data_IF_191550027041
#
_entry.id   IF_191550027041
#
_cell.length_a   1.000
_cell.length_b   1.000
_cell.length_c   1.000
_cell.angle_alpha   90.00
_cell.angle_beta   90.00
_cell.angle_gamma   90.00
#
_symmetry.space_group_name_H-M   'P 1'
#
loop_
_entity.id
_entity.type
_entity.pdbx_description
1 polymer ?
#
# COMPACT_ATOMS: atom_id res chain seq x y z
N UNK A 1 -0.40 22.35 -27.30
CA UNK A 1 -0.23 22.11 -26.67
C UNK A 1 0.33 21.65 -25.66
N UNK A 2 0.24 21.04 -25.47
CA UNK A 2 0.01 20.20 -24.50
C UNK A 2 0.72 19.05 -24.61
N UNK A 3 1.31 19.43 -23.88
CA UNK A 3 2.22 18.64 -23.02
C UNK A 3 1.83 17.10 -22.91
N UNK A 4 2.25 16.80 -22.98
CA UNK A 4 1.84 15.61 -22.61
C UNK A 4 2.25 15.45 -21.14
N UNK A 5 1.67 15.97 -20.46
CA UNK A 5 2.20 15.39 -18.72
C UNK A 5 1.93 14.32 -18.26
N UNK A 6 2.60 13.59 -18.06
CA UNK A 6 2.55 12.19 -17.36
C UNK A 6 1.90 12.44 -16.25
N UNK A 7 0.60 12.22 -16.11
CA UNK A 7 -0.54 12.11 -14.89
C UNK A 7 0.22 11.03 -14.23
N UNK A 8 0.47 11.31 -13.17
CA UNK A 8 0.90 9.72 -12.19
C UNK A 8 -0.37 10.10 -11.68
N UNK A 9 -1.12 8.98 -11.51
CA UNK A 9 -2.48 9.26 -10.68
C UNK A 9 -2.16 7.99 -9.48
N UNK A 10 -2.78 8.70 -8.03
CA UNK A 10 -2.43 8.34 -6.86
C UNK A 10 -3.61 6.80 -6.72
N UNK A 11 -3.75 5.79 -6.31
CA UNK A 11 -4.29 5.39 -5.66
C UNK A 11 -4.54 4.35 -4.45
N UNK A 12 -5.21 4.48 -4.21
CA UNK A 12 -5.27 3.99 -2.19
C UNK A 12 -5.91 2.72 -2.12
N UNK A 13 -4.74 1.86 -1.75
CA UNK A 13 -5.41 0.59 -1.01
C UNK A 13 -5.90 0.65 0.26
N UNK A 14 -6.98 0.49 0.75
CA UNK A 14 -7.08 -0.03 2.44
C UNK A 14 -7.29 -1.24 2.67
N UNK A 15 -6.31 -1.07 4.20
CA UNK A 15 -6.51 -2.75 4.28
C UNK A 15 -6.40 -2.90 6.45
N UNK A 16 -7.05 -3.85 6.69
CA UNK A 16 -6.93 -3.76 8.39
C UNK A 16 -5.38 -4.80 8.35
N UNK A 17 -5.02 -4.75 9.88
CA UNK A 17 -4.01 -5.23 10.53
C UNK A 17 -4.39 -6.79 10.31
N UNK A 18 -5.86 -7.22 10.68
CA UNK A 18 -5.87 -8.62 10.20
C UNK A 18 -6.87 -8.99 9.23
N UNK A 19 -5.97 -9.47 8.23
CA UNK A 19 -6.65 -9.35 6.67
C UNK A 19 -6.52 -11.13 6.48
N UNK A 20 -7.83 -11.44 5.79
CA UNK A 20 -7.88 -12.71 4.94
C UNK A 20 -6.80 -12.73 4.09
N UNK A 21 -6.47 -13.92 3.79
CA UNK A 21 -5.74 -14.52 2.82
C UNK A 21 -6.37 -14.22 1.46
N UNK A 22 -7.61 -14.23 1.08
CA UNK A 22 -7.63 -14.03 0.06
C UNK A 22 -8.43 -12.62 -0.84
N UNK A 23 -8.41 -11.76 0.65
CA UNK A 23 -8.72 -10.16 0.13
C UNK A 23 -7.04 -9.20 0.30
N UNK A 24 -6.25 -10.38 0.92
CA UNK A 24 -5.18 -9.50 0.78
C UNK A 24 -4.59 -9.73 -0.82
N UNK A 25 -4.52 -10.98 -1.09
CA UNK A 25 -4.27 -11.70 -2.39
C UNK A 25 -4.73 -10.72 -3.12
N UNK A 26 -6.20 -10.63 -3.39
CA UNK A 26 -7.13 -9.48 -4.06
C UNK A 26 -6.53 -7.83 -4.61
N UNK A 27 -6.11 -7.72 -2.87
CA UNK A 27 -5.58 -6.42 -2.75
C UNK A 27 -4.17 -6.43 -3.80
N UNK A 28 -3.40 -6.75 -3.19
CA UNK A 28 -2.27 -6.99 -3.88
C UNK A 28 -1.93 -6.90 -5.35
N UNK A 29 -3.01 -7.92 -6.12
CA UNK A 29 -3.10 -7.93 -7.42
C UNK A 29 -3.59 -6.82 -7.94
N UNK A 30 -4.75 -5.99 -7.27
CA UNK A 30 -4.74 -4.67 -7.76
C UNK A 30 -3.66 -3.76 -7.54
N UNK A 31 -2.86 -3.94 -6.58
CA UNK A 31 -1.86 -2.65 -6.70
C UNK A 31 -0.59 -3.12 -7.73
N UNK A 32 -0.59 -4.28 -7.98
CA UNK A 32 0.55 -4.73 -9.01
C UNK A 32 0.09 -4.04 -10.61
N UNK A 33 -1.35 -4.24 -10.18
CA UNK A 33 -1.92 -3.55 -11.51
C UNK A 33 -1.54 -2.37 -11.66
N UNK A 34 -1.39 -1.60 -10.84
CA UNK A 34 -1.51 -0.04 -10.95
C UNK A 34 -0.56 0.07 -11.22
N UNK A 35 0.80 -0.40 -10.48
CA UNK A 35 2.27 -0.24 -10.39
C UNK A 35 2.90 -0.63 -11.93
N UNK A 36 1.55 -1.57 -12.47
CA UNK A 36 1.99 -1.57 -13.95
C UNK A 36 1.61 -0.74 -15.09
N UNK A 37 0.64 -0.58 -14.52
CA UNK A 37 0.15 0.96 -15.32
C UNK A 37 0.80 2.39 -14.90
N UNK A 38 1.88 2.41 -14.20
CA UNK A 38 2.52 3.56 -13.70
C UNK A 38 2.16 4.39 -12.80
N UNK A 39 1.05 4.09 -11.81
CA UNK A 39 0.45 4.53 -10.83
C UNK A 39 1.14 4.34 -9.30
N UNK A 40 1.12 4.74 -8.60
CA UNK A 40 1.79 5.05 -7.14
C UNK A 40 0.43 4.67 -6.49
N UNK A 41 0.81 3.84 -5.71
CA UNK A 41 -0.10 3.10 -4.62
C UNK A 41 0.51 3.50 -3.44
N UNK A 42 -0.71 3.82 -2.71
CA UNK A 42 -0.89 4.16 -1.15
C UNK A 42 -1.59 3.30 -0.36
N UNK A 43 -0.75 2.98 0.20
CA UNK A 43 -1.16 1.42 1.21
C UNK A 43 -1.71 2.28 2.26
N UNK A 44 -2.79 1.80 3.49
CA UNK A 44 -3.41 2.55 4.55
C UNK A 44 -3.80 1.28 5.60
N UNK A 45 -3.06 1.14 6.51
CA UNK A 45 -3.44 -0.26 7.37
C UNK A 45 -3.92 0.66 8.69
N UNK A 46 -5.27 0.34 8.83
CA UNK A 46 -6.54 1.63 9.97
C UNK A 46 -6.90 0.10 10.86
N UNK A 47 -6.40 0.89 11.94
CA UNK A 47 -6.38 0.00 13.04
C UNK A 47 -7.70 0.77 13.75
N UNK A 48 -8.56 -0.02 14.34
CA UNK A 48 -9.59 -0.09 14.81
C UNK A 48 -9.24 0.44 16.83
N UNK A 49 -9.71 0.88 17.43
CA UNK A 49 -9.59 0.80 18.82
C UNK A 49 -9.28 -0.08 19.49
N UNK A 50 -9.99 -1.05 18.97
CA UNK A 50 -9.43 -2.92 19.78
C UNK A 50 -8.45 -2.99 19.09
N UNK A 51 -7.83 -2.80 18.03
CA UNK A 51 -7.02 -3.09 17.05
C UNK A 51 -5.57 -2.49 17.36
N UNK A 52 -5.18 -1.26 18.21
CA UNK A 52 -4.37 -1.07 18.59
C UNK A 52 -3.27 -1.81 19.41
N UNK A 53 -3.50 -2.71 19.92
CA UNK A 53 -2.88 -3.39 20.87
C UNK A 53 -1.82 -4.04 19.79
N UNK A 54 -2.12 -4.14 18.29
CA UNK A 54 -1.48 -5.11 17.59
C UNK A 54 -1.12 -4.26 16.34
N UNK A 55 -0.47 -3.27 16.67
CA UNK A 55 0.11 -2.39 15.56
C UNK A 55 1.08 -3.59 15.01
N UNK A 56 2.00 -4.62 15.48
CA UNK A 56 2.86 -5.08 15.04
C UNK A 56 2.58 -6.30 13.75
N UNK A 57 1.44 -6.02 13.95
CA UNK A 57 0.61 -6.73 12.63
C UNK A 57 -0.14 -5.92 11.25
N UNK A 58 0.29 -4.96 11.59
CA UNK A 58 -0.33 -4.03 10.74
C UNK A 58 1.03 -3.83 9.93
N UNK A 59 2.39 -3.94 10.43
CA UNK A 59 3.79 -3.33 10.15
C UNK A 59 4.78 -4.24 9.77
N UNK A 60 4.09 -5.89 9.78
CA UNK A 60 4.31 -7.08 9.65
C UNK A 60 3.42 -7.33 7.77
N UNK A 61 2.39 -6.85 7.76
CA UNK A 61 1.68 -6.37 6.68
C UNK A 61 2.21 -5.79 5.71
N UNK A 62 2.60 -4.67 6.10
CA UNK A 62 4.02 -3.79 5.30
C UNK A 62 4.85 -4.01 4.66
N UNK A 63 5.33 -4.73 5.45
CA UNK A 63 6.63 -5.74 5.04
C UNK A 63 5.98 -7.05 4.30
N UNK A 64 4.91 -7.28 4.50
CA UNK A 64 4.76 -8.34 3.35
C UNK A 64 4.25 -7.67 1.86
N UNK A 65 3.87 -6.92 1.57
CA UNK A 65 3.08 -6.24 0.98
C UNK A 65 4.84 -5.46 0.34
N UNK A 66 5.43 -4.65 1.20
CA UNK A 66 6.96 -4.44 0.19
C UNK A 66 7.81 -5.66 -0.23
N UNK A 67 7.52 -6.59 0.34
CA UNK A 67 8.06 -7.93 -0.56
C UNK A 67 7.66 -8.28 -1.84
N UNK A 68 6.33 -8.68 -1.39
CA UNK A 68 5.53 -8.67 -2.94
C UNK A 68 5.81 -7.78 -4.17
N UNK A 69 5.38 -6.47 -3.71
CA UNK A 69 5.56 -5.30 -4.66
C UNK A 69 6.97 -5.15 -5.56
N UNK A 70 7.97 -5.71 -4.67
CA UNK A 70 9.52 -5.34 -4.95
C UNK A 70 9.65 -5.53 -6.32
N UNK A 71 9.42 -6.15 -7.15
CA UNK A 71 9.90 -6.42 -8.59
C UNK A 71 8.89 -5.65 -9.55
N UNK A 72 8.01 -4.43 -9.11
CA UNK A 72 7.39 -3.96 -9.79
C UNK A 72 7.64 -2.41 -9.15
N UNK A 73 8.05 -1.79 -7.90
CA UNK A 73 7.84 -0.89 -7.52
C UNK A 73 8.88 -1.19 -6.70
N UNK A 74 8.88 0.58 -6.07
CA UNK A 74 10.39 0.73 -4.94
C UNK A 74 9.26 1.77 -4.24
N UNK A 75 9.72 1.78 -2.03
CA UNK A 75 9.25 2.87 -1.52
C UNK A 75 9.57 4.25 -1.94
N UNK A 76 8.43 4.96 -2.03
CA UNK A 76 8.69 6.08 -1.95
C UNK A 76 8.60 6.79 -0.49
N UNK A 77 7.66 6.14 0.26
CA UNK A 77 7.13 6.86 1.32
C UNK A 77 7.52 5.61 2.51
N UNK A 78 8.10 5.07 3.10
CA UNK A 78 8.14 4.52 4.30
C UNK A 78 6.82 4.14 4.95
N UNK A 79 6.82 2.85 5.40
CA UNK A 79 5.55 2.90 6.53
C UNK A 79 5.71 3.72 7.87
N UNK A 80 4.93 4.31 8.11
CA UNK A 80 4.67 5.15 9.14
C UNK A 80 3.83 5.53 10.09
N UNK A 81 3.41 5.78 10.64
CA UNK A 81 2.24 6.12 11.69
C UNK A 81 1.68 7.01 11.24
N UNK A 82 0.18 7.65 11.82
CA UNK A 82 -0.56 8.50 11.56
C UNK A 82 -1.65 8.60 11.92
N UNK A 83 -1.82 9.19 13.60
CA UNK A 83 -2.60 8.81 14.31
C UNK A 83 -3.26 7.28 14.23
N UNK A 84 -4.05 6.54 13.62
CA UNK A 84 -4.48 4.89 14.14
C UNK A 84 -4.66 4.15 13.05
N UNK A 85 -3.29 4.74 11.95
CA UNK A 85 -3.26 4.23 10.62
C UNK A 85 -1.61 4.32 10.24
N UNK A 86 -1.64 3.36 9.39
CA UNK A 86 0.24 3.15 9.09
C UNK A 86 -0.27 3.47 7.40
N UNK A 87 0.52 4.06 7.15
CA UNK A 87 0.75 4.88 5.16
C UNK A 87 1.95 4.26 5.09
N UNK A 88 1.69 3.61 3.52
CA UNK A 88 3.42 3.82 2.91
C UNK A 88 3.14 4.21 1.25
N UNK A 89 3.71 4.94 0.66
CA UNK A 89 3.55 4.78 -0.55
C UNK A 89 4.93 4.13 -1.21
N UNK A 90 4.23 3.28 -2.81
CA UNK A 90 5.36 2.65 -3.33
C UNK A 90 5.07 3.28 -4.88
N UNK A 91 5.79 3.78 -5.93
CA UNK A 91 5.73 4.29 -6.87
C UNK A 91 6.52 3.49 -8.01
N UNK A 92 5.62 3.55 -9.11
CA UNK A 92 6.79 2.25 -10.01
C UNK A 92 7.34 2.35 -10.80
N UNK A 93 8.45 1.24 -10.50
CA UNK A 93 9.70 1.34 -11.01
C UNK A 93 10.18 2.09 -12.18
#
# INVERSE_FOLDING_TARGET
AKKKQKIINLKEIKLRPVTEIHDYNFKIKNAKKFLEKGDKVKFTVRFRGREMQHTHLGKELMNRIINDTVTLGKIEVNPKFEGRQIIMIIQPL
#
